data_IF_851899837786
#
_entry.id   IF_851899837786
#
_cell.length_a   1.000
_cell.length_b   1.000
_cell.length_c   1.000
_cell.angle_alpha   90.00
_cell.angle_beta   90.00
_cell.angle_gamma   90.00
#
_symmetry.space_group_name_H-M   'P 1'
#
loop_
_entity.id
_entity.type
_entity.pdbx_description
1 polymer ?
#
# COMPACT_ATOMS: atom_id res chain seq x y z
N UNK A 1 39.81 -1.43 -5.83
CA UNK A 1 38.94 -2.66 -5.06
C UNK A 1 37.68 -2.80 -5.09
N UNK A 2 37.02 -3.61 -5.73
CA UNK A 2 35.80 -4.17 -5.48
C UNK A 2 34.73 -3.82 -3.94
N UNK A 3 33.35 -3.48 -3.87
CA UNK A 3 33.17 -3.15 -2.38
C UNK A 3 31.67 -4.04 -3.17
N UNK A 4 31.49 -5.04 -2.13
CA UNK A 4 30.43 -5.49 -2.37
C UNK A 4 28.77 -4.46 -1.28
N UNK A 5 28.26 -4.86 -2.05
CA UNK A 5 26.81 -4.21 -1.84
C UNK A 5 26.46 -4.87 -0.28
N UNK A 6 25.65 -4.21 0.59
CA UNK A 6 25.51 -4.61 2.07
C UNK A 6 24.18 -4.85 2.35
N UNK A 7 23.57 -6.13 2.77
CA UNK A 7 22.58 -5.94 3.23
C UNK A 7 21.98 -4.88 4.30
N UNK A 8 20.78 -4.31 3.93
CA UNK A 8 20.42 -3.18 5.16
C UNK A 8 18.87 -3.61 5.44
N UNK A 9 19.07 -2.93 7.16
CA UNK A 9 17.79 -3.98 7.99
C UNK A 9 17.94 -2.16 8.65
N UNK A 10 16.26 -1.94 8.25
CA UNK A 10 15.86 -0.70 8.97
C UNK A 10 14.61 -1.37 9.58
N UNK A 11 14.72 -0.51 10.69
CA UNK A 11 13.57 -1.02 11.66
C UNK A 11 12.19 0.07 11.96
N UNK A 12 11.37 -0.30 12.61
CA UNK A 12 10.19 0.16 12.86
C UNK A 12 10.47 2.05 12.90
N UNK A 13 11.12 2.47 14.08
CA UNK A 13 11.42 3.22 14.18
C UNK A 13 12.59 4.24 12.96
N UNK A 14 12.82 3.80 12.20
CA UNK A 14 12.78 4.44 10.85
C UNK A 14 12.01 4.54 9.79
N UNK A 15 11.14 3.62 9.66
CA UNK A 15 10.04 4.10 8.43
C UNK A 15 9.78 5.58 8.73
N UNK A 16 9.78 6.06 7.54
CA UNK A 16 9.05 7.35 6.72
C UNK A 16 7.68 7.51 6.73
N UNK A 17 6.95 8.34 7.21
CA UNK A 17 5.48 8.44 6.60
C UNK A 17 5.54 9.45 5.43
N UNK A 18 6.69 10.45 4.93
CA UNK A 18 6.96 10.94 3.34
C UNK A 18 6.55 10.65 2.87
N UNK A 19 5.93 10.01 2.66
CA UNK A 19 5.83 9.12 1.19
C UNK A 19 4.43 9.31 0.27
N UNK A 20 3.72 8.91 -0.61
CA UNK A 20 3.00 9.77 -0.96
C UNK A 20 1.42 8.42 -0.64
N UNK A 21 0.69 9.43 -0.43
CA UNK A 21 -0.69 8.89 0.79
C UNK A 21 -1.48 9.15 -0.44
N UNK A 22 -2.52 8.24 -0.20
CA UNK A 22 -4.07 8.56 -0.60
C UNK A 22 -4.83 8.77 0.87
N UNK A 23 -5.93 9.55 1.07
CA UNK A 23 -7.02 9.72 2.25
C UNK A 23 -6.96 8.82 2.94
N UNK A 24 -7.42 8.64 3.88
CA UNK A 24 -8.13 7.51 4.68
C UNK A 24 -7.21 6.52 5.17
N UNK A 25 -5.53 7.01 4.51
CA UNK A 25 -4.74 5.90 5.00
C UNK A 25 -3.43 5.75 5.28
N UNK A 26 -2.37 5.19 5.83
CA UNK A 26 -1.23 5.53 6.40
C UNK A 26 -0.13 5.14 5.41
N UNK A 27 0.67 5.23 4.98
CA UNK A 27 1.53 4.76 4.12
C UNK A 27 2.84 4.66 4.78
N UNK A 28 3.53 3.92 5.35
CA UNK A 28 5.49 4.01 5.68
C UNK A 28 6.38 3.35 4.77
N UNK A 29 7.50 4.29 4.29
CA UNK A 29 8.24 3.55 3.83
C UNK A 29 9.73 3.16 4.49
N UNK A 30 9.86 1.95 3.83
CA UNK A 30 10.72 1.18 4.92
C UNK A 30 12.15 0.67 3.82
N UNK A 31 12.01 -0.14 3.18
CA UNK A 31 12.84 0.28 1.69
C UNK A 31 12.69 0.80 1.03
N UNK A 32 13.57 1.98 0.59
CA UNK A 32 13.16 3.23 0.09
C UNK A 32 14.39 4.32 -0.68
N UNK A 33 14.42 5.15 -1.44
CA UNK A 33 15.10 6.07 -1.57
C UNK A 33 16.21 6.66 -0.84
N UNK A 34 14.82 7.25 0.07
CA UNK A 34 14.73 7.92 1.53
C UNK A 34 15.96 7.36 2.47
N UNK A 35 15.88 6.38 2.52
CA UNK A 35 16.71 5.77 2.94
C UNK A 35 18.14 5.35 2.57
N UNK A 36 18.91 5.99 1.36
CA UNK A 36 19.91 5.41 1.22
C UNK A 36 20.01 3.99 0.37
N UNK A 37 18.78 3.66 0.00
CA UNK A 37 18.49 2.27 -0.42
C UNK A 37 18.53 2.12 -1.92
N UNK A 38 19.26 1.85 -3.12
CA UNK A 38 19.38 1.34 -4.07
C UNK A 38 18.33 0.41 -4.42
N UNK A 39 17.70 0.36 -5.03
CA UNK A 39 16.45 -1.78 -5.32
C UNK A 39 15.75 -0.51 -6.46
N UNK A 40 15.36 -1.45 -7.20
CA UNK A 40 14.64 -1.27 -7.97
C UNK A 40 12.88 -1.95 -7.30
N UNK A 41 13.10 -1.99 -5.83
CA UNK A 41 11.51 -2.31 -5.32
C UNK A 41 11.58 -1.18 -4.44
N UNK A 42 10.25 -0.78 -3.61
CA UNK A 42 9.97 -0.50 -2.59
C UNK A 42 9.73 -1.11 -1.75
N UNK A 43 9.74 -0.92 -0.49
CA UNK A 43 8.94 -2.06 0.50
C UNK A 43 8.30 -1.03 1.85
N UNK A 44 7.62 -1.25 2.49
CA UNK A 44 6.70 -0.38 3.40
C UNK A 44 5.20 -1.28 4.03
N UNK A 45 5.07 -0.65 5.38
CA UNK A 45 3.39 -0.77 5.41
C UNK A 45 2.53 0.22 5.06
N UNK A 46 1.59 -0.46 4.89
CA UNK A 46 -0.23 0.13 4.72
C UNK A 46 -1.25 0.04 5.19
N UNK A 47 -1.89 1.02 6.15
CA UNK A 47 -2.72 0.89 7.42
C UNK A 47 -3.80 2.19 6.97
N UNK A 48 -4.99 1.25 7.31
CA UNK A 48 -6.07 1.77 7.17
C UNK A 48 -6.62 1.85 8.68
N UNK A 49 -7.32 3.10 9.48
CA UNK A 49 -7.72 3.08 10.69
C UNK A 49 -9.28 2.43 10.99
N UNK A 50 -9.61 1.75 12.19
CA UNK A 50 -11.11 1.21 11.74
C UNK A 50 -12.11 2.11 11.72
N UNK A 51 -13.15 1.79 10.86
CA UNK A 51 -14.08 2.52 10.42
C UNK A 51 -13.75 3.56 9.25
N UNK A 52 -12.41 3.52 8.86
CA UNK A 52 -11.90 4.57 7.75
C UNK A 52 -11.73 3.54 6.13
N UNK A 53 -11.66 4.69 5.44
CA UNK A 53 -11.49 3.90 3.98
C UNK A 53 -10.70 5.15 2.90
N UNK A 54 -9.94 4.47 2.21
CA UNK A 54 -9.05 5.30 0.92
C UNK A 54 -10.37 5.78 0.52
N UNK A 55 -9.89 6.69 -0.70
CA UNK A 55 -10.35 7.37 -1.94
C UNK A 55 -10.41 6.38 -2.91
N UNK A 56 -11.00 6.22 -4.06
CA UNK A 56 -10.59 5.95 -5.29
C UNK A 56 -9.11 6.39 -5.58
N UNK A 57 -8.16 5.44 -6.31
CA UNK A 57 -6.72 6.12 -6.81
C UNK A 57 -6.24 4.43 -7.25
N UNK A 58 -5.66 4.90 -8.39
CA UNK A 58 -4.94 3.68 -8.87
C UNK A 58 -3.09 4.33 -8.77
N UNK A 59 -2.33 3.47 -9.24
CA UNK A 59 -0.66 3.44 -8.44
C UNK A 59 -0.18 3.60 -10.09
N UNK A 60 -0.53 4.65 -11.08
CA UNK A 60 0.30 4.13 -12.14
C UNK A 60 0.66 3.49 -12.99
N UNK A 61 1.55 3.07 -13.82
CA UNK A 61 2.60 2.02 -14.21
C UNK A 61 3.09 0.76 -13.18
N UNK A 62 2.97 1.26 -11.44
CA UNK A 62 3.19 0.09 -10.31
C UNK A 62 2.01 -0.46 -10.39
N UNK A 63 2.79 -2.12 -10.38
CA UNK A 63 2.11 -3.51 -9.37
C UNK A 63 2.74 -3.41 -7.96
N UNK A 64 1.20 -3.85 -7.27
CA UNK A 64 1.42 -3.59 -6.01
C UNK A 64 1.56 -5.12 -5.14
N UNK A 65 1.93 -5.94 -4.20
CA UNK A 65 1.67 -6.95 -3.95
C UNK A 65 2.17 -6.73 -2.19
N UNK A 66 0.72 -7.16 -1.44
CA UNK A 66 0.49 -6.72 -0.38
C UNK A 66 0.55 -8.34 0.77
N UNK A 67 1.15 -8.03 1.50
CA UNK A 67 0.73 -9.39 2.40
C UNK A 67 0.03 -8.32 3.83
N UNK A 68 -1.53 -9.55 4.32
CA UNK A 68 -2.07 -8.86 5.39
C UNK A 68 -1.40 -9.40 6.80
N UNK A 69 -0.76 -8.45 7.55
CA UNK A 69 -0.42 -8.80 8.96
C UNK A 69 -1.10 -8.80 9.95
N UNK A 70 -2.37 -7.80 10.09
CA UNK A 70 -3.40 -7.87 10.79
C UNK A 70 -4.73 -7.46 10.03
N UNK A 71 -5.86 -7.50 10.79
CA UNK A 71 -7.41 -7.17 10.54
C UNK A 71 -7.63 -7.45 9.28
N UNK A 72 -8.94 -6.92 8.76
CA UNK A 72 -9.82 -7.41 7.79
C UNK A 72 -9.81 -6.13 6.27
N UNK A 73 -9.51 -6.18 5.62
CA UNK A 73 -9.71 -5.37 4.79
C UNK A 73 -11.00 -5.91 2.88
N UNK A 74 -11.85 -4.56 2.93
CA UNK A 74 -12.76 -5.03 1.48
C UNK A 74 -12.10 -4.42 0.60
N UNK A 75 -11.64 -4.80 0.06
CA UNK A 75 -11.10 -4.33 -1.47
C UNK A 75 -12.21 -3.98 -2.72
N UNK A 76 -12.28 -3.26 -2.84
CA UNK A 76 -13.09 -2.73 -4.34
C UNK A 76 -12.32 -2.20 -5.33
N UNK A 77 -12.71 -2.73 -6.48
CA UNK A 77 -12.14 -2.70 -8.11
C UNK A 77 -13.18 -2.59 -8.90
N UNK A 78 -12.54 -1.84 -10.18
CA UNK A 78 -13.22 -2.17 -12.00
C UNK A 78 -13.63 -0.75 -12.09
N UNK A 79 -14.65 -0.33 -12.68
CA UNK A 79 -15.05 0.75 -13.66
C UNK A 79 -15.57 1.28 -12.15
N UNK A 80 -16.64 0.97 -11.40
CA UNK A 80 -17.83 1.39 -10.82
C UNK A 80 -17.25 1.28 -8.95
N UNK A 81 -16.54 0.08 -9.03
CA UNK A 81 -16.35 -0.21 -7.96
C UNK A 81 -17.06 -1.66 -7.68
N UNK A 82 -17.33 -1.90 -8.82
CA UNK A 82 -18.79 -3.37 -8.59
C UNK A 82 -18.23 -4.42 -8.56
N UNK A 83 -16.46 -4.48 -8.40
CA UNK A 83 -16.04 -6.05 -7.95
C UNK A 83 -15.65 -5.78 -6.63
N UNK A 84 -15.57 -6.84 -5.91
CA UNK A 84 -15.20 -7.00 -4.31
C UNK A 84 -14.65 -7.64 -3.77
N UNK A 85 -13.81 -8.08 -2.88
CA UNK A 85 -13.29 -9.00 -2.56
C UNK A 85 -12.67 -8.59 -1.32
N UNK A 86 -12.60 -9.55 -0.26
CA UNK A 86 -12.10 -10.00 1.51
C UNK A 86 -10.26 -10.09 1.49
N UNK A 87 -9.63 -9.39 2.06
CA UNK A 87 -8.72 -10.10 2.53
C UNK A 87 -8.33 -10.03 4.15
N UNK A 88 -7.55 -11.00 5.03
CA UNK A 88 -7.42 -10.64 6.34
C UNK A 88 -5.76 -11.46 6.74
N UNK A 89 -5.80 -11.57 7.76
CA UNK A 89 -4.41 -12.16 7.90
C UNK A 89 -3.82 -13.58 7.69
N UNK A 90 -2.60 -13.21 6.66
CA UNK A 90 -2.21 -14.85 6.31
C UNK A 90 -2.62 -14.11 4.89
N UNK A 91 -3.57 -13.45 3.92
CA UNK A 91 -3.81 -13.91 2.56
C UNK A 91 -2.65 -12.45 2.04
N UNK A 92 -2.39 -12.98 0.64
CA UNK A 92 -1.71 -12.31 -0.48
C UNK A 92 -2.58 -11.31 -1.01
N UNK A 93 -2.41 -10.52 -1.71
CA UNK A 93 -3.32 -9.29 -2.36
C UNK A 93 -2.40 -8.83 -3.91
N UNK A 94 -2.76 -9.14 -4.73
CA UNK A 94 -1.66 -8.88 -6.24
C UNK A 94 -2.58 -7.41 -6.93
N UNK A 95 -2.47 -6.12 -6.89
CA UNK A 95 -2.82 -5.27 -7.55
C UNK A 95 -2.41 -4.84 -9.06
N UNK A 96 -3.09 -5.10 -9.83
CA UNK A 96 -2.61 -4.59 -11.12
C UNK A 96 -2.14 -3.18 -11.40
N UNK A 97 -1.22 -2.66 -12.76
CA UNK A 97 -1.02 -1.28 -12.62
C UNK A 97 -2.23 -0.83 -13.43
N UNK A 98 -2.34 0.50 -13.29
CA UNK A 98 -3.50 1.29 -13.09
C UNK A 98 -5.08 0.80 -13.04
N UNK A 99 -4.89 0.21 -12.40
CA UNK A 99 -6.81 -0.34 -11.98
C UNK A 99 -6.96 0.69 -10.69
N UNK A 100 -8.23 1.23 -10.84
CA UNK A 100 -8.61 1.96 -9.81
C UNK A 100 -9.12 1.30 -8.83
N UNK A 101 -8.84 1.23 -7.81
CA UNK A 101 -9.44 0.50 -6.66
C UNK A 101 -9.50 1.41 -5.23
N UNK A 102 -10.41 0.72 -4.07
CA UNK A 102 -9.98 1.05 -3.09
C UNK A 102 -10.18 0.38 -1.61
N UNK A 103 -9.47 0.53 -0.66
CA UNK A 103 -10.18 -0.11 0.82
C UNK A 103 -10.66 0.60 1.66
N UNK A 104 -11.30 -0.20 2.18
CA UNK A 104 -12.37 -0.39 3.08
C UNK A 104 -11.99 -1.01 4.19
N UNK A 105 -11.68 -0.32 5.76
CA UNK A 105 -11.91 -1.35 6.87
C UNK A 105 -12.85 -1.37 7.79
N UNK A 106 -13.73 -2.38 7.18
CA UNK A 106 -14.74 -2.97 7.45
C UNK A 106 -15.31 -2.97 9.55
N UNK A 107 -13.74 -3.48 9.81
CA UNK A 107 -14.10 -3.11 11.73
C UNK A 107 -14.49 -1.67 12.31
N UNK A 108 -14.65 -1.70 13.20
CA UNK A 108 -14.83 -0.36 14.16
C UNK A 108 -14.14 -0.60 15.07
N UNK A 109 -13.08 -1.24 14.98
CA UNK A 109 -12.11 -1.96 16.48
C UNK A 109 -10.85 -1.86 16.16
N UNK A 110 -10.85 -2.26 15.41
CA UNK A 110 -9.30 -3.16 14.88
C UNK A 110 -8.51 -2.26 12.99
N UNK A 111 -7.60 -1.76 13.47
CA UNK A 111 -6.77 -1.06 11.83
C UNK A 111 -6.52 -2.34 11.02
N UNK A 112 -6.49 -2.65 9.94
CA UNK A 112 -5.83 -3.03 9.31
C UNK A 112 -4.46 -3.16 8.85
N UNK A 113 -3.71 -4.07 8.70
CA UNK A 113 -2.32 -3.71 8.06
C UNK A 113 -1.58 -4.23 7.01
N UNK A 114 -0.75 -4.24 5.88
CA UNK A 114 -0.14 -4.29 5.01
C UNK A 114 0.98 -4.79 4.80
N UNK A 115 1.97 -5.51 5.00
CA UNK A 115 3.22 -5.20 4.07
C UNK A 115 3.18 -5.00 2.36
N UNK A 116 3.59 -3.92 2.07
CA UNK A 116 3.24 -3.47 0.27
C UNK A 116 4.84 -3.47 -0.07
N UNK A 117 4.46 -4.31 -1.09
CA UNK A 117 5.72 -3.96 -2.20
C UNK A 117 5.60 -3.53 -3.20
N UNK A 118 6.14 -2.61 -4.00
CA UNK A 118 5.68 -1.96 -5.54
C UNK A 118 6.79 -2.63 -6.13
N UNK A 119 6.88 -1.94 -7.62
CA UNK A 119 7.29 -2.63 -8.77
C UNK A 119 8.78 -2.19 -9.22
N UNK A 120 8.37 -0.69 -8.53
CA UNK A 120 9.45 0.54 -9.17
C UNK A 120 9.86 1.72 -7.79
N UNK A 121 10.66 2.22 -7.36
CA UNK A 121 11.32 2.75 -6.33
C UNK A 121 10.41 3.97 -5.37
N UNK A 122 10.01 4.29 -6.35
CA UNK A 122 9.24 5.53 -5.95
C UNK A 122 7.48 4.92 -5.64
N UNK A 123 6.77 5.42 -4.59
CA UNK A 123 5.55 5.03 -4.75
C UNK A 123 4.88 5.72 -5.63
N UNK A 124 3.59 5.75 -6.28
CA UNK A 124 3.03 6.76 -7.23
C UNK A 124 1.09 6.63 -6.62
N UNK A 125 0.62 7.15 -6.30
CA UNK A 125 -0.35 7.51 -6.18
C UNK A 125 -1.10 8.55 -7.11
N UNK A 126 -2.19 7.99 -7.46
CA UNK A 126 -3.08 8.77 -8.91
C UNK A 126 -4.93 8.90 -7.50
N UNK A 127 -4.75 9.91 -7.40
CA UNK A 127 -5.99 10.62 -6.48
C UNK A 127 -7.41 10.03 -7.72
N UNK A 128 -8.13 9.76 -7.61
CA UNK A 128 -9.75 9.90 -8.62
C UNK A 128 -10.66 10.79 -7.60
N UNK A 129 -10.64 11.45 -7.00
CA UNK A 129 -11.45 12.28 -6.35
C UNK A 129 -12.87 12.80 -6.68
N UNK A 130 -12.93 12.48 -8.01
CA UNK A 130 -14.14 12.82 -8.74
C UNK A 130 -15.44 11.13 -8.87
N UNK A 131 -14.47 10.07 -8.43
CA UNK A 131 -15.06 9.18 -8.49
C UNK A 131 -15.53 8.84 -7.65
N UNK A 132 -17.26 8.44 -7.38
CA UNK A 132 -17.40 8.31 -6.09
C UNK A 132 -17.91 6.75 -6.34
N UNK A 133 -17.83 5.85 -5.36
CA UNK A 133 -18.72 4.11 -5.58
C UNK A 133 -19.57 4.29 -4.41
N UNK A 134 -20.54 3.55 -4.51
CA UNK A 134 -20.93 3.19 -3.98
C UNK A 134 -20.87 2.14 -2.57
#
# INVERSE_FOLDING_TARGET
MTEYPHIRIVSPDGFDSGTAQTPGSIRLAAIAPEHGIQSSLWGGLFEVEPGARTGVHHHGGQQTIAYVLSGVCEVRWGAKGEYRGYAKMGDFIHVPAFLPHMEINPSDVEPFRWVVVRSTPTPIVVNLPDQTWP
#
